data_IF_272277811900
#
_entry.id   IF_272277811900
#
_cell.length_a   1.000
_cell.length_b   1.000
_cell.length_c   1.000
_cell.angle_alpha   90.00
_cell.angle_beta   90.00
_cell.angle_gamma   90.00
#
_symmetry.space_group_name_H-M   'P 1'
#
loop_
_entity.id
_entity.type
_entity.pdbx_description
1 polymer ?
#
# COMPACT_ATOMS: atom_id res chain seq x y z
N UNK A 1 4.67 -2.09 -18.66
CA UNK A 1 5.58 -0.95 -19.49
C UNK A 1 6.87 -0.48 -18.42
N UNK A 2 6.49 -0.14 -17.31
CA UNK A 2 6.93 1.03 -16.37
C UNK A 2 8.20 -0.35 -16.00
N UNK A 3 7.85 -1.34 -14.97
CA UNK A 3 8.06 -1.97 -14.33
C UNK A 3 9.52 -2.83 -15.04
N UNK A 4 9.16 -3.03 -16.71
CA UNK A 4 9.78 -4.10 -17.43
C UNK A 4 10.96 -3.23 -18.07
N UNK A 5 10.92 -1.79 -18.22
CA UNK A 5 11.86 -1.10 -18.65
C UNK A 5 12.74 -0.44 -17.36
N UNK A 6 12.03 -0.42 -15.87
CA UNK A 6 13.26 -0.36 -14.65
C UNK A 6 13.87 -1.63 -14.99
N UNK A 7 13.53 -2.87 -15.01
CA UNK A 7 13.90 -4.27 -14.44
C UNK A 7 15.13 -4.16 -15.74
N UNK A 8 14.87 -3.71 -17.15
CA UNK A 8 16.14 -3.70 -17.89
C UNK A 8 17.33 -2.90 -17.80
N UNK A 9 16.96 -1.68 -17.31
CA UNK A 9 17.74 -0.29 -16.85
C UNK A 9 18.61 -0.94 -15.86
N UNK A 10 17.89 -1.38 -14.52
CA UNK A 10 18.59 -2.05 -13.15
C UNK A 10 19.56 -2.96 -13.67
N UNK A 11 18.78 -4.03 -14.34
CA UNK A 11 19.52 -5.43 -14.58
C UNK A 11 20.76 -5.35 -15.31
N UNK A 12 20.73 -4.51 -16.73
CA UNK A 12 21.70 -3.84 -17.69
C UNK A 12 22.52 -3.25 -16.69
N UNK A 13 22.35 -2.07 -16.12
CA UNK A 13 23.74 -1.27 -15.14
C UNK A 13 24.00 -1.89 -14.13
N UNK A 14 23.40 -2.89 -13.03
CA UNK A 14 24.17 -3.76 -12.53
C UNK A 14 25.49 -4.93 -12.98
N UNK A 15 24.34 -5.52 -13.85
CA UNK A 15 25.82 -6.25 -14.99
C UNK A 15 26.47 -5.43 -15.51
N UNK A 16 26.36 -4.46 -15.91
CA UNK A 16 27.81 -3.68 -16.34
C UNK A 16 28.88 -2.92 -15.03
N UNK A 17 28.24 -2.96 -13.89
CA UNK A 17 28.88 -2.67 -12.98
C UNK A 17 29.66 -3.84 -12.52
N UNK A 18 29.18 -5.18 -12.59
CA UNK A 18 29.89 -6.34 -11.32
C UNK A 18 30.55 -6.94 -12.82
N UNK A 19 30.28 -7.11 -14.28
CA UNK A 19 30.80 -7.87 -14.42
C UNK A 19 32.56 -7.99 -14.97
N UNK A 20 32.87 -7.13 -14.66
CA UNK A 20 34.62 -6.82 -14.23
C UNK A 20 34.76 -7.20 -15.80
N UNK A 21 36.23 -8.32 -15.70
CA UNK A 21 36.84 -8.35 -16.95
C UNK A 21 36.82 -10.02 -17.64
N UNK A 22 36.81 -10.48 -18.57
CA UNK A 22 36.36 -11.80 -19.20
C UNK A 22 38.00 -12.16 -19.74
N UNK A 23 38.16 -13.39 -18.37
CA UNK A 23 39.32 -14.22 -18.90
C UNK A 23 39.00 -15.32 -18.93
N UNK A 24 39.30 -16.03 -20.05
CA UNK A 24 39.38 -17.49 -20.40
C UNK A 24 37.84 -17.96 -20.61
N UNK A 25 36.57 -17.19 -21.16
CA UNK A 25 35.68 -16.71 -21.35
C UNK A 25 33.94 -17.37 -19.83
N UNK A 26 35.56 -16.57 -18.88
CA UNK A 26 34.60 -16.26 -17.67
C UNK A 26 35.00 -14.86 -17.13
N UNK A 27 33.56 -14.45 -16.67
CA UNK A 27 33.64 -12.80 -15.70
C UNK A 27 34.20 -12.90 -14.74
N UNK A 28 35.56 -12.30 -14.47
CA UNK A 28 36.62 -12.09 -13.39
C UNK A 28 36.15 -10.61 -12.31
N UNK A 29 36.53 -10.98 -11.50
CA UNK A 29 36.48 -9.58 -10.62
C UNK A 29 37.55 -9.08 -10.56
N UNK A 30 37.96 -7.77 -9.97
CA UNK A 30 39.11 -7.12 -9.56
C UNK A 30 40.19 -7.78 -8.56
N UNK A 31 39.91 -9.04 -8.12
CA UNK A 31 40.45 -9.99 -7.61
C UNK A 31 41.12 -11.14 -7.73
N UNK A 32 40.28 -11.59 -9.15
CA UNK A 32 40.59 -12.51 -10.00
C UNK A 32 39.21 -13.56 -9.47
N UNK A 33 38.46 -13.68 -8.97
CA UNK A 33 37.28 -14.51 -8.79
C UNK A 33 36.54 -14.43 -9.42
N UNK A 34 35.62 -15.19 -9.58
CA UNK A 34 34.45 -15.32 -10.81
C UNK A 34 33.33 -13.88 -9.95
N UNK A 35 32.97 -13.18 -10.88
CA UNK A 35 32.01 -12.41 -11.11
C UNK A 35 30.79 -12.83 -10.30
N UNK A 36 29.85 -12.02 -9.23
CA UNK A 36 28.96 -12.54 -9.03
C UNK A 36 27.66 -12.56 -10.11
N UNK A 37 27.87 -12.09 -11.17
CA UNK A 37 27.02 -12.22 -12.11
C UNK A 37 27.98 -12.62 -13.76
N UNK A 38 27.19 -13.97 -14.02
CA UNK A 38 28.25 -14.58 -15.07
C UNK A 38 27.15 -14.30 -16.41
N UNK A 39 26.10 -14.51 -16.63
CA UNK A 39 25.00 -14.04 -17.43
C UNK A 39 24.07 -12.80 -17.15
N UNK A 40 23.89 -12.36 -17.90
CA UNK A 40 22.82 -11.17 -17.89
C UNK A 40 21.58 -11.74 -17.61
N UNK A 41 20.98 -12.87 -17.83
CA UNK A 41 19.43 -13.22 -16.55
C UNK A 41 19.57 -13.17 -15.15
N UNK A 42 20.96 -13.86 -14.37
CA UNK A 42 21.37 -13.70 -13.30
C UNK A 42 21.38 -12.22 -12.77
N UNK A 43 21.85 -11.30 -13.67
CA UNK A 43 21.14 -9.91 -13.11
C UNK A 43 20.05 -9.34 -13.27
N UNK A 44 19.19 -9.93 -14.18
CA UNK A 44 17.79 -9.51 -14.21
C UNK A 44 16.77 -10.47 -13.21
N UNK A 45 17.67 -11.75 -12.88
CA UNK A 45 16.81 -12.09 -11.47
C UNK A 45 16.84 -11.57 -10.32
N UNK A 46 18.57 -10.81 -10.16
CA UNK A 46 18.37 -9.78 -8.77
C UNK A 46 17.73 -9.22 -9.45
N UNK A 47 17.40 -8.27 -10.41
CA UNK A 47 16.77 -6.96 -10.57
C UNK A 47 15.65 -7.15 -10.04
N UNK A 48 15.12 -8.50 -10.38
CA UNK A 48 13.64 -8.75 -10.03
C UNK A 48 13.14 -8.92 -9.18
N UNK A 49 13.88 -9.94 -8.24
CA UNK A 49 13.51 -9.54 -6.51
C UNK A 49 13.68 -8.64 -5.90
N UNK A 50 14.74 -7.76 -6.36
CA UNK A 50 14.45 -6.34 -5.59
C UNK A 50 13.69 -5.65 -5.82
N UNK A 51 13.21 -5.37 -7.47
CA UNK A 51 11.91 -4.67 -7.54
C UNK A 51 10.44 -5.05 -7.03
N UNK A 52 10.67 -6.71 -6.79
CA UNK A 52 9.53 -7.25 -6.11
C UNK A 52 9.62 -7.01 -4.75
N UNK A 53 11.00 -6.62 -3.98
CA UNK A 53 10.87 -6.89 -2.78
C UNK A 53 11.62 -7.92 -1.57
N UNK A 54 10.68 -8.89 -2.64
CA UNK A 54 11.21 -10.12 -2.09
C UNK A 54 12.76 -10.59 -1.68
N UNK A 55 13.85 -10.21 -2.28
CA UNK A 55 15.18 -10.23 -1.30
C UNK A 55 15.97 -11.45 -1.31
N UNK A 56 15.67 -12.36 -1.57
CA UNK A 56 16.45 -13.36 -1.24
C UNK A 56 17.86 -13.52 -0.87
N UNK A 57 18.65 -12.64 -1.52
CA UNK A 57 20.30 -12.54 -1.54
C UNK A 57 21.62 -13.18 -1.51
N UNK A 58 20.74 -14.22 -2.51
CA UNK A 58 20.99 -15.17 -3.27
C UNK A 58 22.24 -15.02 -4.11
N UNK A 59 22.36 -13.98 -4.84
CA UNK A 59 23.06 -12.99 -5.71
C UNK A 59 23.08 -11.47 -5.43
N UNK A 60 23.68 -10.82 -5.22
CA UNK A 60 24.46 -8.92 -4.25
C UNK A 60 25.14 -8.73 -5.12
N UNK A 61 25.51 -7.40 -5.88
CA UNK A 61 26.48 -6.36 -6.02
C UNK A 61 27.50 -6.76 -4.95
N UNK A 62 28.37 -6.52 -5.34
CA UNK A 62 30.03 -7.01 -4.51
C UNK A 62 30.38 -5.60 -4.90
N UNK A 63 30.82 -4.94 -6.06
CA UNK A 63 31.63 -3.72 -6.24
C UNK A 63 30.75 -2.92 -5.64
N UNK A 64 31.47 -1.66 -5.15
CA UNK A 64 31.14 -0.34 -4.68
C UNK A 64 29.86 0.41 -5.84
N UNK A 65 30.48 -0.10 -6.76
CA UNK A 65 29.13 1.02 -8.09
C UNK A 65 28.15 0.25 -8.44
N UNK A 66 28.07 -1.06 -8.32
CA UNK A 66 27.04 -2.13 -7.94
C UNK A 66 26.53 -1.92 -6.64
N UNK A 67 26.71 -1.69 -5.72
CA UNK A 67 26.49 -1.25 -4.43
C UNK A 67 25.62 0.20 -4.48
N UNK A 68 25.95 0.90 -5.22
CA UNK A 68 25.30 2.62 -5.56
C UNK A 68 23.74 2.43 -6.55
N UNK A 69 24.20 1.62 -7.46
CA UNK A 69 22.72 1.29 -7.98
C UNK A 69 21.76 0.00 -7.71
N UNK A 70 22.20 -0.44 -7.04
CA UNK A 70 21.45 -1.62 -6.50
C UNK A 70 20.74 -0.49 -4.96
N UNK A 71 21.25 0.58 -4.14
CA UNK A 71 20.63 1.14 -3.82
C UNK A 71 19.67 2.17 -3.79
N UNK A 72 20.10 2.87 -5.22
CA UNK A 72 19.17 3.77 -6.13
C UNK A 72 17.77 2.31 -6.66
N UNK A 73 17.83 1.42 -7.28
CA UNK A 73 17.08 0.70 -7.41
C UNK A 73 16.08 0.34 -6.56
N UNK A 74 16.81 -0.01 -5.21
CA UNK A 74 16.16 -0.64 -3.94
C UNK A 74 14.96 1.03 -4.00
N UNK A 75 15.09 1.91 -4.22
CA UNK A 75 14.04 3.16 -4.08
C UNK A 75 13.60 3.34 -4.96
N UNK A 76 13.80 3.21 -6.56
CA UNK A 76 12.98 3.23 -7.71
C UNK A 76 12.31 2.74 -7.80
N UNK A 77 12.03 1.18 -7.17
CA UNK A 77 11.31 -0.40 -6.97
C UNK A 77 10.03 0.02 -6.27
N UNK A 78 10.53 0.66 -4.80
CA UNK A 78 9.34 1.24 -4.47
C UNK A 78 8.35 2.22 -4.99
N UNK A 79 9.16 2.93 -5.72
CA UNK A 79 8.29 3.79 -6.36
C UNK A 79 7.39 3.66 -7.33
N UNK A 80 7.78 2.66 -7.80
CA UNK A 80 7.18 1.75 -9.26
C UNK A 80 6.16 1.09 -9.14
N UNK A 81 6.23 0.43 -7.48
CA UNK A 81 5.04 -0.32 -7.00
C UNK A 81 4.33 0.97 -6.83
N UNK A 82 4.40 1.48 -6.08
CA UNK A 82 3.49 2.77 -5.64
C UNK A 82 2.75 2.79 -6.90
N UNK A 83 3.23 3.73 -8.29
CA UNK A 83 2.35 3.93 -9.00
C UNK A 83 1.40 2.92 -9.63
N UNK A 84 1.60 1.61 -9.54
CA UNK A 84 0.83 0.96 -9.87
C UNK A 84 -0.22 0.94 -8.82
N UNK A 85 -0.30 0.57 -7.79
CA UNK A 85 -1.36 1.07 -6.98
C UNK A 85 -2.06 2.15 -6.85
N UNK A 86 -1.22 3.21 -7.09
CA UNK A 86 -1.92 4.61 -7.64
C UNK A 86 -2.88 4.75 -8.60
N UNK A 87 -2.30 4.22 -9.45
CA UNK A 87 -3.31 4.08 -10.82
C UNK A 87 -4.79 3.26 -10.89
N UNK A 88 -4.21 2.24 -10.16
CA UNK A 88 -6.12 1.40 -9.63
C UNK A 88 -6.65 2.02 -8.36
N UNK A 89 -5.94 2.75 -7.77
CA UNK A 89 -6.92 3.42 -6.57
C UNK A 89 -7.55 4.79 -7.26
N UNK A 90 -6.67 5.43 -8.08
CA UNK A 90 -7.40 6.58 -8.69
C UNK A 90 -8.79 6.42 -9.90
N UNK A 91 -8.66 4.94 -10.45
CA UNK A 91 -10.39 4.19 -10.79
C UNK A 91 -11.05 3.92 -9.96
N UNK A 92 -10.69 3.45 -8.79
CA UNK A 92 -11.27 2.87 -7.80
C UNK A 92 -12.09 3.95 -7.71
N UNK A 93 -11.72 5.24 -7.27
CA UNK A 93 -11.91 6.65 -6.53
C UNK A 93 -12.63 7.13 -7.42
N UNK A 94 -13.03 7.39 -8.52
CA UNK A 94 -13.77 7.83 -9.79
C UNK A 94 -14.77 7.00 -9.98
N UNK A 95 -14.80 5.63 -9.31
CA UNK A 95 -15.59 4.51 -9.49
C UNK A 95 -16.70 5.06 -8.32
N UNK A 96 -16.59 5.44 -7.29
CA UNK A 96 -16.61 5.76 -5.39
C UNK A 96 -17.53 7.31 -5.66
N UNK A 97 -16.87 8.16 -6.66
CA UNK A 97 -17.66 9.71 -6.55
C UNK A 97 -18.52 9.37 -7.68
N UNK A 98 -18.36 8.71 -9.22
CA UNK A 98 -19.78 8.68 -9.49
C UNK A 98 -21.11 8.17 -8.71
N UNK A 99 -21.21 7.52 -8.00
CA UNK A 99 -21.84 7.06 -7.19
C UNK A 99 -22.59 7.93 -6.19
N UNK A 100 -21.50 8.62 -5.64
CA UNK A 100 -22.02 9.63 -4.75
C UNK A 100 -22.48 11.13 -5.49
N UNK A 101 -22.32 11.33 -6.55
CA UNK A 101 -22.75 12.30 -7.52
C UNK A 101 -23.88 12.07 -8.09
N UNK A 102 -24.46 10.42 -8.63
CA UNK A 102 -25.50 10.06 -8.77
C UNK A 102 -26.44 10.10 -7.26
N UNK A 103 -26.50 9.76 -6.27
CA UNK A 103 -27.49 10.04 -5.03
C UNK A 103 -27.20 12.02 -4.76
N UNK A 104 -26.60 12.55 -4.85
CA UNK A 104 -26.67 13.80 -5.10
C UNK A 104 -27.72 14.67 -6.09
N UNK A 105 -27.11 14.28 -7.41
CA UNK A 105 -28.25 14.49 -8.56
C UNK A 105 -29.43 14.03 -8.53
N UNK A 106 -29.69 12.95 -7.47
CA UNK A 106 -31.46 12.71 -7.57
C UNK A 106 -31.62 13.13 -6.11
N UNK A 107 -30.90 13.81 -5.02
CA UNK A 107 -32.12 14.61 -4.46
C UNK A 107 -31.63 16.34 -4.70
N UNK A 108 -30.94 17.06 -5.69
CA UNK A 108 -30.72 18.20 -6.22
C UNK A 108 -31.31 18.35 -7.18
N UNK A 109 -32.19 17.60 -7.62
CA UNK A 109 -33.28 18.26 -8.51
C UNK A 109 -34.19 19.24 -7.57
N UNK A 110 -34.55 20.12 -8.31
CA UNK A 110 -35.08 21.30 -7.57
C UNK A 110 -36.33 20.98 -7.94
N UNK A 111 -36.89 20.47 -7.37
CA UNK A 111 -38.70 20.88 -6.53
C UNK A 111 -38.80 22.30 -6.61
N UNK A 112 -38.53 23.10 -7.90
CA UNK A 112 -39.31 24.52 -7.64
C UNK A 112 -40.44 24.11 -8.52
N UNK A 113 -41.74 23.25 -7.38
CA UNK A 113 -42.55 23.91 -7.48
C UNK A 113 -42.69 25.49 -7.20
N UNK A 114 -43.46 26.46 -8.46
CA UNK A 114 -43.43 27.74 -8.89
C UNK A 114 -43.67 28.18 -7.13
N UNK A 115 -42.76 29.08 -6.91
CA UNK A 115 -42.68 29.59 -5.61
C UNK A 115 -42.72 31.13 -5.73
N UNK A 116 -43.35 31.36 -6.48
CA UNK A 116 -43.54 32.83 -6.78
C UNK A 116 -45.47 33.23 -6.93
N UNK A 117 -45.79 32.49 -6.42
CA UNK A 117 -47.86 32.77 -6.01
C UNK A 117 -47.68 32.72 -4.78
N UNK A 118 -47.17 32.07 -3.92
CA UNK A 118 -47.05 31.43 -2.27
C UNK A 118 -46.45 32.53 -1.13
N UNK A 119 -45.48 32.74 -2.05
CA UNK A 119 -44.35 33.45 -1.54
C UNK A 119 -44.71 34.86 -0.96
N UNK A 120 -45.23 35.35 -1.84
CA UNK A 120 -45.76 37.09 -1.81
C UNK A 120 -46.78 36.83 -0.35
N UNK A 121 -47.55 36.18 -0.45
CA UNK A 121 -48.24 36.06 0.61
C UNK A 121 -47.76 35.69 1.92
N UNK A 122 -46.79 34.43 2.03
CA UNK A 122 -45.97 34.41 3.35
C UNK A 122 -44.88 35.13 4.23
N UNK A 123 -44.47 35.45 3.08
CA UNK A 123 -43.39 36.75 3.66
C UNK A 123 -43.81 38.25 4.25
N UNK A 124 -45.66 38.10 4.53
CA UNK A 124 -45.66 39.48 5.49
C UNK A 124 -46.14 38.48 6.62
N UNK A 125 -45.87 37.37 7.01
CA UNK A 125 -45.97 36.61 8.28
C UNK A 125 -45.04 36.06 9.05
N UNK A 126 -43.42 35.53 8.20
CA UNK A 126 -42.60 34.54 9.35
C UNK A 126 -41.40 35.74 9.64
N UNK A 127 -41.47 36.56 10.45
CA UNK A 127 -39.98 37.50 10.93
C UNK A 127 -39.55 36.70 12.02
N UNK A 128 -40.30 35.52 12.09
CA UNK A 128 -40.30 34.96 13.52
C UNK A 128 -39.61 33.64 13.46
N UNK A 129 -38.52 33.51 13.54
CA UNK A 129 -37.44 32.51 14.22
C UNK A 129 -36.17 32.12 13.44
N UNK A 130 -35.19 32.33 14.25
CA UNK A 130 -33.88 31.88 13.88
C UNK A 130 -33.86 30.55 14.86
N UNK A 131 -32.87 29.83 13.56
CA UNK A 131 -31.87 28.80 14.17
C UNK A 131 -31.22 27.68 13.22
N UNK A 132 -30.07 27.47 12.96
CA UNK A 132 -29.40 26.60 12.10
C UNK A 132 -29.16 25.46 12.35
N UNK A 133 -29.88 24.66 10.99
CA UNK A 133 -29.34 22.86 11.34
C UNK A 133 -28.32 22.52 11.00
N UNK A 134 -27.04 22.45 11.99
CA UNK A 134 -26.16 21.44 12.19
C UNK A 134 -26.63 20.16 12.94
N UNK A 135 -27.13 19.40 11.97
CA UNK A 135 -27.55 17.96 13.21
C UNK A 135 -27.57 16.76 12.78
N UNK A 136 -26.51 16.16 11.01
CA UNK A 136 -26.95 14.78 10.67
C UNK A 136 -25.47 14.20 10.56
N UNK A 137 -24.34 14.66 10.68
CA UNK A 137 -23.11 14.24 10.50
C UNK A 137 -22.97 13.36 12.24
N UNK A 138 -23.51 14.08 13.15
CA UNK A 138 -23.16 13.21 14.47
C UNK A 138 -23.70 12.19 14.78
N UNK A 139 -24.55 11.29 13.99
CA UNK A 139 -25.22 10.31 14.01
C UNK A 139 -24.62 9.12 13.40
N UNK A 140 -23.35 9.37 12.34
CA UNK A 140 -22.47 8.55 11.80
C UNK A 140 -21.19 8.60 12.40
N UNK A 141 -20.78 9.22 13.05
CA UNK A 141 -19.40 8.90 13.87
C UNK A 141 -19.56 8.66 14.79
N UNK A 142 -21.25 8.46 15.70
CA UNK A 142 -21.78 7.76 17.30
C UNK A 142 -21.11 6.58 16.62
N UNK A 143 -21.74 5.78 14.98
CA UNK A 143 -22.31 4.47 15.07
C UNK A 143 -20.52 3.93 14.86
N UNK A 144 -19.27 4.55 14.41
CA UNK A 144 -18.26 4.39 13.85
C UNK A 144 -17.44 3.82 14.95
N UNK A 145 -17.35 5.33 15.81
CA UNK A 145 -16.61 5.42 17.40
C UNK A 145 -17.03 3.86 18.21
N UNK A 146 -18.85 3.52 18.17
CA UNK A 146 -18.86 2.19 19.03
C UNK A 146 -18.79 1.08 17.97
N UNK A 147 -18.58 0.83 16.64
CA UNK A 147 -17.78 -0.08 16.07
C UNK A 147 -16.53 -0.18 16.39
N UNK A 148 -15.52 0.38 16.24
CA UNK A 148 -14.26 0.79 16.69
C UNK A 148 -13.51 0.09 18.26
N UNK A 149 -14.34 0.54 18.86
CA UNK A 149 -14.65 0.31 20.98
C UNK A 149 -14.85 -0.88 20.97
N UNK A 150 -15.96 -1.35 20.36
CA UNK A 150 -16.67 -2.86 20.17
C UNK A 150 -15.39 -3.99 19.41
N UNK A 151 -14.36 -3.53 18.57
CA UNK A 151 -13.39 -4.43 17.88
C UNK A 151 -12.51 -4.21 18.68
N UNK A 152 -12.02 -3.45 19.39
CA UNK A 152 -10.63 -3.16 20.55
C UNK A 152 -11.30 -3.90 21.84
N UNK A 153 -11.99 -4.21 21.93
CA UNK A 153 -12.73 -4.84 23.30
C UNK A 153 -12.62 -6.06 23.00
N UNK A 154 -12.81 -6.71 21.51
CA UNK A 154 -12.71 -7.89 21.24
C UNK A 154 -11.38 -8.18 21.10
N UNK A 155 -10.60 -7.27 20.26
CA UNK A 155 -8.91 -7.76 20.15
C UNK A 155 -8.58 -8.26 21.06
N UNK A 156 -8.71 -7.03 22.13
CA UNK A 156 -8.16 -7.76 24.03
C UNK A 156 -8.49 -8.63 24.49
N UNK A 157 -9.87 -9.59 24.65
CA UNK A 157 -10.43 -10.55 24.72
C UNK A 157 -9.36 -11.77 23.92
N UNK A 158 -9.42 -11.93 22.55
CA UNK A 158 -8.30 -12.32 21.88
C UNK A 158 -7.27 -12.94 22.41
N UNK A 159 -6.38 -11.49 22.75
CA UNK A 159 -5.25 -11.37 23.63
C UNK A 159 -5.09 -12.10 24.85
N UNK A 160 -5.65 -12.28 25.84
CA UNK A 160 -6.22 -12.70 26.61
C UNK A 160 -6.23 -14.31 26.52
N UNK A 161 -6.62 -15.00 25.90
CA UNK A 161 -7.55 -16.17 25.46
C UNK A 161 -5.95 -16.81 24.83
N UNK A 162 -5.27 -16.20 24.11
CA UNK A 162 -3.75 -16.44 23.37
C UNK A 162 -3.24 -16.58 24.75
N UNK A 163 -2.92 -16.10 25.55
CA UNK A 163 -1.61 -15.85 27.12
C UNK A 163 -2.59 -17.50 27.45
N UNK A 164 -3.25 -17.46 27.95
CA UNK A 164 -4.26 -18.55 28.26
C UNK A 164 -3.94 -19.91 27.94
N UNK A 165 -4.02 -19.60 26.38
CA UNK A 165 -3.76 -20.87 25.32
C UNK A 165 -2.11 -21.37 25.76
N UNK A 166 -1.27 -20.48 25.71
CA UNK A 166 0.46 -20.59 25.53
C UNK A 166 0.85 -20.59 27.03
N UNK A 167 0.00 -20.09 27.82
CA UNK A 167 0.63 -21.02 29.43
C UNK A 167 0.69 -22.15 29.50
N UNK A 168 -0.47 -22.75 28.79
CA UNK A 168 -1.38 -24.03 28.71
C UNK A 168 0.35 -25.14 28.59
N UNK A 169 0.12 -24.69 27.25
CA UNK A 169 1.03 -25.41 26.34
C UNK A 169 2.69 -25.48 26.84
N UNK A 170 2.90 -24.30 27.40
CA UNK A 170 3.97 -24.20 27.96
C UNK A 170 4.13 -25.23 29.33
N UNK A 171 3.31 -25.55 30.36
CA UNK A 171 3.27 -26.15 31.53
C UNK A 171 3.02 -27.85 30.92
N UNK A 172 2.12 -28.07 29.61
CA UNK A 172 2.55 -29.66 29.14
C UNK A 172 4.06 -29.95 28.59
N UNK A 173 4.97 -29.27 27.97
CA UNK A 173 6.13 -29.26 27.50
C UNK A 173 6.98 -29.41 28.47
N UNK A 174 7.31 -28.86 29.84
CA UNK A 174 7.88 -29.18 30.86
C UNK A 174 7.47 -30.49 31.63
N UNK A 175 6.09 -31.41 31.60
CA UNK A 175 6.24 -32.59 32.19
C UNK A 175 6.68 -33.33 31.17
N UNK A 176 6.83 -33.80 29.85
CA UNK A 176 7.55 -34.42 28.65
C UNK A 176 9.20 -35.02 28.95
N UNK A 177 9.55 -33.58 29.93
CA UNK A 177 11.55 -33.66 29.74
C UNK A 177 11.83 -34.28 30.92
N UNK A 178 10.62 -35.20 31.84
CA UNK A 178 11.12 -35.51 33.44
C UNK A 178 10.27 -37.11 33.49
N UNK A 179 10.92 -37.44 32.37
CA UNK A 179 10.26 -38.88 32.42
C UNK A 179 11.16 -39.57 31.17
#
# INVERSE_FOLDING_TARGET
FFLGLELLIVGGLVFHAERGTLVDGVYVDDQGAPSAFQHIPEAAWFALVTVTTVGYGDLVPITPLGRVVASIAMLTGVVGLSTIISIIGAEMAHARFDGLAAERNLYTSPRIEPLDATQRAAATMAAADAQPSTSREDGESAKICARLEALENALAALTEKLEAVTSSSRFESHKCDEN
#
